data_IF_306138239144
#
_entry.id   IF_306138239144
#
_cell.length_a   1.000
_cell.length_b   1.000
_cell.length_c   1.000
_cell.angle_alpha   90.00
_cell.angle_beta   90.00
_cell.angle_gamma   90.00
#
_symmetry.space_group_name_H-M   'P 1'
#
loop_
_entity.id
_entity.type
_entity.pdbx_description
1 polymer ?
#
# COMPACT_ATOMS: atom_id res chain seq x y z
N UNK A 1 -16.59 -0.89 3.97
CA UNK A 1 -15.42 -0.82 3.82
C UNK A 1 -14.56 -1.72 5.03
N UNK A 2 -13.58 -2.78 4.75
CA UNK A 2 -12.25 -3.50 5.50
C UNK A 2 -11.41 -1.98 5.72
N UNK A 3 -10.96 -2.22 7.01
CA UNK A 3 -9.81 -1.14 7.79
C UNK A 3 -9.09 -1.33 8.28
N UNK A 4 -7.72 -0.73 8.61
CA UNK A 4 -6.59 -1.23 9.16
C UNK A 4 -6.60 -1.14 10.68
N UNK A 5 -6.53 -1.86 11.35
CA UNK A 5 -5.88 -1.42 13.07
C UNK A 5 -4.85 -1.41 13.47
N UNK A 6 -3.96 -2.01 12.93
CA UNK A 6 -2.55 -2.14 13.37
C UNK A 6 -1.08 -1.05 12.91
N UNK A 7 -0.41 -1.19 13.30
CA UNK A 7 0.85 -0.18 13.49
C UNK A 7 1.50 0.10 12.05
N UNK A 8 1.10 -0.01 11.05
CA UNK A 8 2.03 -0.05 9.78
C UNK A 8 0.90 1.41 9.21
N UNK A 9 1.40 2.30 8.86
CA UNK A 9 0.91 3.63 8.26
C UNK A 9 0.72 3.57 6.83
N UNK A 10 1.64 2.83 6.24
CA UNK A 10 0.88 2.59 4.54
C UNK A 10 -0.42 1.82 4.49
N UNK A 11 -0.58 1.40 5.49
CA UNK A 11 -2.05 0.89 4.86
C UNK A 11 -3.07 1.51 5.89
N UNK A 12 -3.37 2.40 6.60
CA UNK A 12 -3.76 3.56 7.18
C UNK A 12 -3.99 4.30 6.27
N UNK A 13 -2.88 5.15 4.96
CA UNK A 13 -2.76 6.19 3.91
C UNK A 13 -3.77 5.53 2.66
N UNK A 14 -3.12 3.84 2.65
CA UNK A 14 -4.23 3.77 1.71
C UNK A 14 -5.66 3.81 2.22
N UNK A 15 -5.71 3.69 3.22
CA UNK A 15 -7.58 3.70 3.80
C UNK A 15 -8.09 4.64 3.77
N UNK A 16 -7.47 6.07 4.34
CA UNK A 16 -7.48 7.35 4.16
C UNK A 16 -7.76 7.85 2.77
N UNK A 17 -7.11 7.21 2.07
CA UNK A 17 -7.23 7.62 0.25
C UNK A 17 -8.76 7.03 0.25
N UNK A 18 -8.75 5.67 0.04
CA UNK A 18 -10.28 5.33 -0.21
C UNK A 18 -11.78 5.39 0.86
N UNK A 19 -11.12 6.29 1.84
CA UNK A 19 -12.56 6.97 2.25
C UNK A 19 -12.27 8.16 1.72
N UNK A 20 -11.72 9.18 1.42
CA UNK A 20 -11.51 10.51 0.56
C UNK A 20 -11.98 9.89 -0.84
N UNK A 21 -11.60 9.14 -1.56
CA UNK A 21 -12.45 8.40 -2.69
C UNK A 21 -13.93 7.97 -2.63
N UNK A 22 -14.37 7.32 -1.20
CA UNK A 22 -15.99 7.40 -1.32
C UNK A 22 -16.56 8.89 -0.80
N UNK A 23 -16.11 9.62 -0.15
CA UNK A 23 -16.77 10.81 0.40
C UNK A 23 -16.43 11.86 -0.54
N UNK A 24 -15.60 11.89 -1.94
CA UNK A 24 -15.57 12.91 -3.31
C UNK A 24 -16.61 12.18 -3.65
N UNK A 25 -17.23 10.80 -3.86
CA UNK A 25 -18.26 10.30 -4.63
C UNK A 25 -19.89 10.78 -3.77
N UNK A 26 -19.92 10.99 -2.82
CA UNK A 26 -21.20 11.24 -1.65
C UNK A 26 -21.39 9.98 -1.73
N UNK A 27 -20.68 8.97 -1.03
CA UNK A 27 -20.68 7.84 -1.02
C UNK A 27 -21.18 7.31 0.61
N UNK A 28 -22.10 6.65 1.25
CA UNK A 28 -21.92 6.77 2.43
C UNK A 28 -21.88 5.32 2.69
N UNK A 29 -20.67 5.10 4.06
CA UNK A 29 -20.13 3.85 4.04
C UNK A 29 -19.72 3.83 6.08
N UNK A 30 -19.36 2.33 6.11
CA UNK A 30 -18.91 1.93 7.56
C UNK A 30 -17.73 1.50 7.17
N UNK A 31 -16.59 1.49 8.40
CA UNK A 31 -15.63 1.22 8.46
C UNK A 31 -15.96 0.06 9.38
N UNK A 32 -15.17 -1.20 8.93
CA UNK A 32 -15.10 -2.49 9.83
C UNK A 32 -13.40 -2.88 10.14
N UNK A 33 -13.02 -2.70 11.13
CA UNK A 33 -11.85 -3.25 11.45
C UNK A 33 -11.43 -4.40 11.19
N UNK A 34 -10.01 -4.98 11.25
CA UNK A 34 -10.19 -6.51 10.91
C UNK A 34 -10.16 -7.57 11.97
N UNK A 35 -10.18 -7.06 13.39
CA UNK A 35 -11.00 -7.60 14.49
C UNK A 35 -12.19 -7.51 14.25
N UNK A 36 -13.35 -6.49 14.58
CA UNK A 36 -14.56 -6.65 14.00
C UNK A 36 -14.93 -7.56 13.04
N UNK A 37 -14.10 -7.70 12.11
CA UNK A 37 -14.46 -8.36 10.86
C UNK A 37 -13.84 -10.23 11.19
N UNK A 38 -13.13 -10.60 11.97
CA UNK A 38 -12.69 -12.14 12.63
C UNK A 38 -13.78 -11.82 13.28
N UNK A 39 -14.69 -11.11 14.27
CA UNK A 39 -15.35 -11.72 15.34
C UNK A 39 -16.74 -11.82 14.53
N UNK A 40 -17.28 -11.07 13.37
CA UNK A 40 -18.60 -11.28 12.63
C UNK A 40 -18.30 -12.49 12.25
N UNK A 41 -16.97 -13.37 11.26
CA UNK A 41 -17.14 -13.94 10.88
C UNK A 41 -17.01 -15.07 11.60
N UNK A 42 -16.53 -15.57 12.77
CA UNK A 42 -16.49 -16.30 14.07
C UNK A 42 -17.90 -16.78 14.45
N UNK A 43 -18.68 -15.63 14.62
CA UNK A 43 -19.98 -15.94 15.16
C UNK A 43 -21.20 -16.07 14.03
N UNK A 44 -20.77 -16.39 12.80
CA UNK A 44 -21.90 -16.12 11.53
C UNK A 44 -22.38 -15.30 11.33
N UNK A 45 -22.13 -13.98 12.15
CA UNK A 45 -22.79 -12.74 12.01
C UNK A 45 -22.43 -12.04 10.82
N UNK A 46 -21.42 -12.46 9.71
CA UNK A 46 -21.20 -11.36 8.67
C UNK A 46 -21.93 -11.74 7.23
N UNK A 47 -22.85 -12.76 7.24
CA UNK A 47 -24.44 -13.16 6.42
C UNK A 47 -24.90 -12.01 6.89
N UNK A 48 -25.12 -10.92 7.63
CA UNK A 48 -25.72 -9.98 7.71
C UNK A 48 -25.07 -8.54 6.61
N UNK A 49 -23.98 -8.42 6.34
CA UNK A 49 -23.59 -8.07 5.50
C UNK A 49 -23.15 -8.49 4.07
N UNK A 50 -24.30 -9.24 3.85
CA UNK A 50 -24.25 -10.22 2.26
C UNK A 50 -24.96 -9.20 1.87
N UNK A 51 -25.04 -8.78 0.44
CA UNK A 51 -25.86 -7.97 -0.58
C UNK A 51 -25.29 -6.67 -0.54
N UNK A 52 -24.67 -6.13 0.56
CA UNK A 52 -23.58 -4.82 0.69
C UNK A 52 -22.99 -5.00 -0.82
N UNK A 53 -22.29 -3.79 -0.74
CA UNK A 53 -20.67 -3.55 -1.53
C UNK A 53 -19.89 -3.37 -0.47
N UNK A 54 -19.10 -4.59 -0.55
CA UNK A 54 -17.97 -4.67 0.31
C UNK A 54 -16.53 -4.31 -0.69
N UNK A 55 -15.83 -3.21 -0.05
CA UNK A 55 -14.31 -3.16 0.04
C UNK A 55 -13.45 -3.44 0.81
N UNK A 56 -12.51 -4.17 0.06
CA UNK A 56 -11.29 -4.75 1.01
C UNK A 56 -9.89 -3.88 0.47
N UNK A 57 -9.94 -2.92 1.87
CA UNK A 57 -8.11 -2.49 1.96
C UNK A 57 -7.18 -2.95 0.86
N UNK A 58 -6.89 -1.95 0.02
CA UNK A 58 -5.58 -2.37 -0.44
C UNK A 58 -4.74 -2.13 0.09
N UNK A 59 -3.38 -2.70 -0.54
CA UNK A 59 -2.05 -3.20 -0.04
C UNK A 59 -1.25 -4.35 -0.38
N UNK A 60 -0.65 -4.86 0.31
CA UNK A 60 0.59 -5.95 0.15
C UNK A 60 -0.18 -7.62 0.94
N UNK A 61 -1.43 -7.39 1.22
CA UNK A 61 -1.31 -8.39 1.90
C UNK A 61 -2.54 -10.07 1.18
N UNK A 62 -2.48 -10.13 -0.43
CA UNK A 62 -2.68 -11.17 -0.98
C UNK A 62 -1.80 -12.76 -0.92
N UNK A 63 -2.00 -13.54 -0.59
CA UNK A 63 -0.80 -14.55 -1.17
C UNK A 63 -0.42 -15.43 0.28
N UNK A 64 0.83 -15.69 0.13
CA UNK A 64 1.55 -16.33 0.97
C UNK A 64 2.95 -15.54 1.52
N UNK A 65 3.21 -14.17 1.79
CA UNK A 65 3.38 -13.46 2.79
C UNK A 65 2.60 -13.41 3.86
N UNK A 66 1.89 -13.22 3.77
CA UNK A 66 0.53 -12.91 5.04
C UNK A 66 -0.59 -14.08 4.66
N UNK A 67 -0.31 -15.52 4.76
CA UNK A 67 -1.58 -16.59 4.78
C UNK A 67 -2.74 -16.23 5.57
N UNK A 68 -2.52 -16.01 7.32
CA UNK A 68 -3.38 -15.22 8.05
C UNK A 68 -4.46 -14.32 7.41
N UNK A 69 -4.17 -13.28 7.23
CA UNK A 69 -4.77 -12.60 5.95
C UNK A 69 -5.39 -13.11 4.75
N UNK A 70 -4.80 -13.53 4.11
CA UNK A 70 -5.49 -14.54 2.99
C UNK A 70 -6.61 -15.52 3.42
N UNK A 71 -6.48 -15.93 4.19
CA UNK A 71 -7.43 -17.04 4.54
C UNK A 71 -8.49 -16.33 5.03
N UNK A 72 -8.61 -14.96 5.85
CA UNK A 72 -9.94 -14.08 6.36
C UNK A 72 -9.74 -13.84 5.01
N UNK A 73 -9.49 -13.28 3.76
CA UNK A 73 -10.05 -12.63 2.84
C UNK A 73 -10.72 -13.91 2.39
N UNK A 74 -10.52 -15.24 2.01
CA UNK A 74 -11.31 -16.43 1.45
C UNK A 74 -12.78 -16.31 2.38
N UNK A 75 -12.40 -16.55 3.81
CA UNK A 75 -13.69 -16.86 4.34
C UNK A 75 -14.77 -15.36 4.19
N UNK A 76 -14.51 -14.10 4.30
CA UNK A 76 -15.27 -13.28 3.85
C UNK A 76 -15.99 -13.18 2.74
N UNK A 77 -15.48 -13.68 1.43
CA UNK A 77 -15.72 -13.85 0.10
C UNK A 77 -16.66 -15.12 0.29
N UNK A 78 -16.68 -16.18 1.25
CA UNK A 78 -17.36 -17.11 0.89
C UNK A 78 -18.63 -16.75 2.33
N UNK A 79 -18.62 -15.78 2.76
CA UNK A 79 -19.48 -15.42 3.76
C UNK A 79 -20.38 -14.54 3.18
N UNK A 80 -20.08 -13.68 2.04
CA UNK A 80 -21.29 -13.22 1.44
C UNK A 80 -21.18 -13.37 -0.32
N UNK A 81 -21.77 -14.03 -0.33
CA UNK A 81 -22.00 -14.66 -2.00
C UNK A 81 -22.92 -14.33 -2.92
N UNK A 82 -23.72 -12.95 -2.28
CA UNK A 82 -24.40 -11.98 -2.73
C UNK A 82 -24.05 -10.26 -2.99
N UNK A 83 -22.94 -10.38 -2.11
CA UNK A 83 -22.27 -9.20 -2.21
C UNK A 83 -21.25 -8.73 -3.48
N UNK A 84 -21.15 -7.75 -4.18
CA UNK A 84 -20.07 -7.03 -4.61
C UNK A 84 -18.94 -7.03 -3.74
N UNK A 85 -17.88 -7.13 -4.21
CA UNK A 85 -16.74 -7.56 -3.05
C UNK A 85 -15.51 -6.94 -4.11
N UNK A 86 -14.99 -5.58 -3.51
CA UNK A 86 -13.86 -5.10 -4.21
C UNK A 86 -12.67 -4.80 -3.53
N UNK A 87 -11.51 -6.14 -3.90
CA UNK A 87 -9.62 -6.24 -3.48
C UNK A 87 -9.62 -5.14 -4.16
N UNK A 88 -9.30 -3.41 -3.01
CA UNK A 88 -8.92 -2.26 -3.89
C UNK A 88 -7.37 -2.42 -4.38
N UNK A 89 -6.35 -1.75 -4.72
CA UNK A 89 -5.29 -2.04 -5.24
C UNK A 89 -4.03 -2.40 -4.58
N UNK A 90 -3.83 -3.93 -4.57
CA UNK A 90 -3.27 -4.76 -4.18
C UNK A 90 -2.11 -5.28 -5.03
N UNK A 91 -0.88 -5.66 -3.74
CA UNK A 91 -0.03 -6.42 -4.81
C UNK A 91 -0.21 -8.11 -3.97
N UNK A 92 -0.14 -9.15 -4.78
CA UNK A 92 -0.59 -10.75 -4.66
C UNK A 92 0.90 -11.18 -4.79
N UNK A 93 1.23 -12.05 -3.84
CA UNK A 93 2.34 -12.44 -4.06
C UNK A 93 2.30 -14.14 -2.93
N UNK A 94 2.25 -15.33 -3.92
CA UNK A 94 2.40 -16.84 -4.03
C UNK A 94 3.99 -17.30 -4.66
N UNK A 95 4.24 -17.64 -2.98
CA UNK A 95 5.64 -18.23 -3.14
C UNK A 95 5.45 -19.83 -4.15
N UNK A 96 6.91 -20.41 -5.15
CA UNK A 96 6.75 -21.45 -5.94
C UNK A 96 6.92 -22.51 -5.00
N UNK A 97 6.45 -23.09 -3.73
CA UNK A 97 7.00 -24.20 -2.84
C UNK A 97 5.31 -25.05 -3.15
N UNK A 98 5.33 -26.61 -3.00
CA UNK A 98 3.91 -27.58 -3.14
C UNK A 98 2.86 -26.59 -2.20
N UNK A 99 3.25 -26.19 -0.56
CA UNK A 99 2.67 -25.55 0.02
C UNK A 99 1.90 -24.31 -0.88
N UNK A 100 2.99 -23.46 -1.22
CA UNK A 100 1.97 -21.86 -1.91
C UNK A 100 1.65 -22.08 -3.14
N UNK A 101 1.85 -23.48 -3.80
CA UNK A 101 1.01 -24.06 -4.90
C UNK A 101 -0.49 -24.31 -4.67
N UNK A 102 -0.49 -24.81 -3.45
CA UNK A 102 -1.65 -25.55 -2.61
C UNK A 102 -2.72 -24.22 -2.37
N UNK A 103 -1.89 -23.48 -1.77
CA UNK A 103 -2.16 -22.40 -1.11
C UNK A 103 -3.10 -21.07 -1.79
N UNK A 104 -2.86 -21.46 -3.49
CA UNK A 104 -2.89 -20.39 -4.82
C UNK A 104 -4.10 -21.12 -4.88
N UNK A 105 -4.36 -22.39 -5.35
CA UNK A 105 -5.59 -23.04 -5.85
C UNK A 105 -6.67 -22.87 -5.22
N UNK A 106 -6.32 -23.44 -3.64
CA UNK A 106 -7.41 -23.04 -3.11
C UNK A 106 -8.24 -21.27 -3.06
N UNK A 107 -7.32 -20.20 -3.28
CA UNK A 107 -7.36 -19.07 -3.30
C UNK A 107 -8.15 -18.73 -4.93
N UNK A 108 -7.71 -19.54 -5.60
CA UNK A 108 -8.46 -19.36 -7.23
C UNK A 108 -9.69 -20.42 -7.48
N UNK A 109 -9.68 -21.26 -6.07
CA UNK A 109 -10.95 -21.86 -6.25
C UNK A 109 -12.22 -21.53 -5.35
N UNK A 110 -11.61 -20.38 -4.20
CA UNK A 110 -12.49 -19.57 -3.64
C UNK A 110 -13.27 -18.07 -4.62
N UNK A 111 -12.50 -17.47 -5.02
CA UNK A 111 -12.26 -16.21 -5.80
C UNK A 111 -13.33 -16.71 -7.16
N UNK A 112 -12.34 -17.32 -8.00
CA UNK A 112 -13.44 -18.09 -8.86
C UNK A 112 -14.47 -18.04 -9.03
N UNK A 113 -15.43 -18.76 -8.29
CA UNK A 113 -16.74 -18.96 -7.81
C UNK A 113 -17.44 -17.78 -7.71
N UNK A 114 -16.85 -16.54 -7.42
CA UNK A 114 -17.55 -15.51 -6.74
C UNK A 114 -18.29 -14.72 -8.12
N UNK A 115 -19.51 -14.81 -8.25
CA UNK A 115 -19.79 -13.83 -9.60
C UNK A 115 -19.77 -12.31 -9.35
N UNK A 116 -19.58 -11.78 -8.00
CA UNK A 116 -19.13 -10.62 -8.18
C UNK A 116 -17.74 -9.77 -7.56
N UNK A 117 -16.72 -10.29 -7.79
CA UNK A 117 -15.21 -10.10 -7.49
C UNK A 117 -14.70 -9.39 -8.64
N UNK A 118 -13.99 -8.00 -7.95
CA UNK A 118 -13.45 -7.13 -8.87
C UNK A 118 -11.94 -6.98 -8.21
N UNK A 119 -11.09 -7.25 -8.79
CA UNK A 119 -9.57 -6.92 -8.12
C UNK A 119 -8.53 -5.84 -8.81
N UNK A 120 -7.88 -5.14 -8.30
CA UNK A 120 -7.49 -4.12 -8.93
C UNK A 120 -5.76 -4.55 -8.35
N UNK A 121 -5.01 -4.52 -8.94
CA UNK A 121 -3.20 -4.50 -8.64
C UNK A 121 -2.89 -3.43 -8.90
N UNK A 122 -1.60 -3.10 -8.04
CA UNK A 122 -1.15 -1.57 -7.85
C UNK A 122 0.14 -1.68 -8.75
N UNK A 123 0.68 -2.66 -9.12
CA UNK A 123 1.68 -2.88 -9.88
C UNK A 123 1.48 -4.03 -10.87
N UNK A 124 2.83 -3.80 -12.20
CA UNK A 124 2.25 -4.95 -13.13
C UNK A 124 1.97 -6.26 -13.43
N UNK A 125 3.45 -7.07 -12.17
CA UNK A 125 4.12 -8.24 -11.63
C UNK A 125 2.06 -8.56 -11.21
N UNK A 126 1.78 -8.33 -10.64
CA UNK A 126 0.15 -8.38 -9.63
C UNK A 126 -0.66 -8.85 -10.51
N UNK A 127 -0.88 -7.25 -11.75
CA UNK A 127 -2.04 -7.27 -12.88
C UNK A 127 -1.74 -8.31 -13.80
N UNK A 128 -0.07 -8.78 -14.09
CA UNK A 128 -0.41 -9.95 -15.22
C UNK A 128 -0.75 -11.29 -14.66
N UNK A 129 -0.53 -11.79 -12.91
CA UNK A 129 -0.83 -12.54 -12.46
C UNK A 129 -2.25 -12.60 -12.25
N UNK A 130 -2.79 -11.58 -11.77
CA UNK A 130 -4.09 -11.51 -11.57
C UNK A 130 -5.33 -11.45 -12.54
N UNK A 131 -4.51 -11.17 -14.09
CA UNK A 131 -5.77 -11.10 -15.39
C UNK A 131 -5.61 -12.47 -15.62
N UNK A 132 -4.26 -13.34 -15.90
CA UNK A 132 -4.45 -14.44 -16.14
C UNK A 132 -5.39 -15.78 -14.96
N UNK A 133 -5.60 -15.36 -13.86
CA UNK A 133 -6.80 -16.24 -13.12
C UNK A 133 -8.64 -15.11 -13.17
N UNK A 134 -8.22 -14.06 -13.27
CA UNK A 134 -9.26 -12.88 -13.15
C UNK A 134 -9.59 -12.22 -14.14
N UNK A 135 -10.14 -12.29 -15.69
CA UNK A 135 -10.11 -11.09 -16.25
C UNK A 135 -10.84 -10.26 -16.26
N UNK A 136 -11.23 -9.71 -15.32
CA UNK A 136 -11.95 -8.46 -14.58
C UNK A 136 -10.43 -7.31 -14.19
N UNK A 137 -9.87 -8.28 -14.18
CA UNK A 137 -8.67 -7.61 -12.86
C UNK A 137 -8.26 -6.08 -14.32
N UNK A 138 -7.95 -5.17 -13.14
CA UNK A 138 -7.15 -3.80 -13.64
C UNK A 138 -6.20 -3.53 -12.63
N UNK A 139 -5.10 -2.68 -13.35
CA UNK A 139 -4.17 -1.85 -13.21
C UNK A 139 -4.34 -0.59 -12.74
N UNK A 140 -4.02 -0.22 -11.43
CA UNK A 140 -4.33 0.83 -10.71
C UNK A 140 -2.68 1.29 -9.85
N UNK A 141 -2.46 3.20 -9.65
CA UNK A 141 -1.76 3.26 -8.69
C UNK A 141 -2.37 2.90 -7.05
N UNK A 142 -1.17 2.83 -6.64
CA UNK A 142 -1.14 2.76 -4.90
C UNK A 142 -2.48 3.81 -4.81
N UNK A 143 -3.26 3.59 -3.23
CA UNK A 143 -4.06 4.22 -3.86
C UNK A 143 -3.80 5.93 -2.88
N UNK A 144 -2.76 5.87 -1.78
CA UNK A 144 -1.87 6.45 -1.08
C UNK A 144 -1.18 7.49 -2.09
N UNK A 145 -1.11 7.14 -3.34
CA UNK A 145 -0.58 8.12 -4.38
C UNK A 145 -1.79 8.90 -4.56
N UNK A 146 -2.58 8.71 -4.33
CA UNK A 146 -4.09 10.09 -5.01
C UNK A 146 -4.01 11.29 -3.66
N UNK A 147 -3.24 10.85 -2.50
CA UNK A 147 -2.95 11.71 -1.44
C UNK A 147 -2.69 12.87 -1.49
N UNK A 148 -2.96 14.34 -1.09
CA UNK A 148 -1.88 15.89 -1.00
C UNK A 148 -2.17 16.01 0.36
N UNK A 149 -0.66 15.87 0.85
CA UNK A 149 -0.75 16.15 2.28
C UNK A 149 -0.87 17.67 2.65
N UNK A 150 -0.20 18.14 3.57
CA UNK A 150 0.21 19.86 3.90
C UNK A 150 1.05 19.82 3.09
N UNK A 151 1.51 20.90 2.57
CA UNK A 151 2.99 21.25 2.12
C UNK A 151 3.59 21.60 3.12
N UNK A 152 4.68 21.28 3.08
CA UNK A 152 5.93 21.90 4.51
C UNK A 152 7.00 22.75 3.88
N UNK A 153 7.01 24.33 3.95
CA UNK A 153 8.22 24.95 3.84
C UNK A 153 9.41 24.85 4.83
N UNK A 154 8.84 24.31 6.03
CA UNK A 154 10.27 24.01 6.86
C UNK A 154 11.68 23.65 6.29
N UNK A 155 12.78 23.93 6.58
CA UNK A 155 14.05 23.63 6.68
C UNK A 155 14.15 22.19 6.27
N UNK A 156 14.65 21.52 5.50
CA UNK A 156 15.25 20.10 5.28
C UNK A 156 16.38 20.10 5.73
N UNK A 157 16.43 18.85 6.34
CA UNK A 157 18.37 18.15 7.73
C UNK A 157 18.41 16.92 7.82
N UNK A 158 19.53 15.88 7.48
CA UNK A 158 19.54 14.96 7.78
C UNK A 158 19.49 14.36 6.61
N UNK A 159 18.98 12.46 7.13
CA UNK A 159 18.75 11.40 6.84
C UNK A 159 17.90 10.55 7.49
N UNK A 160 16.71 10.08 7.06
CA UNK A 160 15.62 9.42 7.79
C UNK A 160 16.08 7.82 7.02
N UNK A 161 16.23 7.04 7.74
CA UNK A 161 16.41 5.67 7.00
C UNK A 161 15.38 4.71 7.65
N UNK A 162 14.67 4.13 6.91
CA UNK A 162 13.54 3.14 7.11
C UNK A 162 13.89 1.93 6.31
N UNK A 163 14.71 1.08 7.26
CA UNK A 163 14.99 -0.38 6.55
C UNK A 163 14.53 -1.34 7.98
N UNK A 164 13.09 -2.21 6.55
CA UNK A 164 12.76 -3.38 6.97
C UNK A 164 13.20 -4.37 7.98
N UNK A 165 12.55 -4.91 9.08
CA UNK A 165 13.17 -6.06 10.24
C UNK A 165 12.56 -7.28 10.30
N UNK A 166 11.47 -7.44 8.84
CA UNK A 166 10.38 -8.49 8.99
C UNK A 166 10.42 -9.50 7.44
N UNK A 167 10.19 -10.62 7.30
CA UNK A 167 9.86 -11.55 6.28
C UNK A 167 9.92 -10.93 5.11
N UNK A 168 9.97 -10.18 4.60
CA UNK A 168 10.40 -9.15 3.39
C UNK A 168 11.74 -8.67 3.07
N UNK A 169 12.68 -8.79 3.90
CA UNK A 169 13.74 -7.88 4.47
C UNK A 169 14.71 -9.07 3.31
N UNK A 170 15.30 -8.27 2.21
CA UNK A 170 16.47 -8.71 1.21
C UNK A 170 17.91 -8.49 1.62
N UNK A 171 17.69 -6.93 2.20
CA UNK A 171 19.09 -6.37 2.46
C UNK A 171 19.79 -7.14 3.58
N UNK A 172 21.01 -7.78 3.33
CA UNK A 172 21.97 -8.93 4.11
C UNK A 172 22.70 -7.39 5.14
N UNK A 173 23.00 -8.10 6.75
CA UNK A 173 23.81 -7.31 7.38
C UNK A 173 25.16 -6.29 6.74
N UNK A 174 25.27 -6.91 6.22
CA UNK A 174 26.88 -5.98 5.48
C UNK A 174 26.42 -5.15 4.43
N UNK A 175 25.30 -5.38 3.77
CA UNK A 175 24.62 -4.15 2.77
C UNK A 175 23.98 -2.97 3.48
N UNK A 176 23.50 -3.28 4.63
CA UNK A 176 22.55 -2.72 6.15
C UNK A 176 24.28 -1.82 6.63
N UNK A 177 24.91 -2.01 6.89
CA UNK A 177 26.30 -1.51 7.47
C UNK A 177 26.64 -0.58 5.88
N UNK A 178 26.83 -0.92 4.76
CA UNK A 178 27.48 0.03 4.37
C UNK A 178 26.22 1.32 3.62
N UNK A 179 25.05 0.90 3.58
CA UNK A 179 23.97 1.91 3.72
C UNK A 179 24.26 3.04 4.90
N UNK A 180 24.24 2.38 5.97
CA UNK A 180 24.58 3.42 7.28
C UNK A 180 25.81 4.05 7.18
N UNK A 181 27.17 3.54 6.42
CA UNK A 181 28.23 4.38 6.20
C UNK A 181 27.67 5.63 5.57
N UNK A 182 27.48 4.92 4.03
CA UNK A 182 27.17 6.25 3.29
C UNK A 182 25.98 7.35 3.86
N UNK A 183 25.63 6.51 4.44
CA UNK A 183 24.33 7.66 5.89
C UNK A 183 25.24 9.34 6.01
N UNK A 184 26.04 8.41 6.76
CA UNK A 184 26.88 8.73 8.01
C UNK A 184 28.28 9.51 7.16
N UNK A 185 28.76 9.42 6.08
CA UNK A 185 29.28 9.55 4.80
C UNK A 185 28.67 10.90 4.76
N UNK A 186 27.56 11.39 3.98
CA UNK A 186 26.79 12.49 3.44
C UNK A 186 26.18 13.31 4.72
N UNK A 187 25.79 12.93 6.18
CA UNK A 187 24.97 13.30 7.23
C UNK A 187 25.90 13.84 8.53
N UNK A 188 26.83 12.94 8.68
CA UNK A 188 27.81 12.88 10.04
C UNK A 188 26.77 12.39 10.86
N UNK A 189 26.52 12.76 11.72
CA UNK A 189 25.76 11.93 13.00
C UNK A 189 24.22 12.40 12.98
N UNK A 190 23.82 13.17 11.42
CA UNK A 190 22.40 13.84 11.89
C UNK A 190 21.41 12.92 10.37
N UNK A 191 21.77 11.52 11.14
CA UNK A 191 20.64 9.92 10.61
C UNK A 191 20.15 9.98 11.58
N UNK A 192 18.83 9.79 11.29
CA UNK A 192 17.21 8.94 12.36
C UNK A 192 16.66 7.73 11.54
N UNK A 193 17.05 6.79 12.36
CA UNK A 193 16.57 5.30 11.94
C UNK A 193 14.81 5.38 12.41
N UNK A 194 14.43 5.13 11.34
CA UNK A 194 12.93 5.13 11.42
C UNK A 194 11.98 4.06 11.03
N UNK A 195 10.60 3.51 11.09
CA UNK A 195 9.96 2.99 10.83
C UNK A 195 8.82 3.35 10.15
N UNK A 196 8.22 2.79 9.32
CA UNK A 196 6.76 2.84 8.34
C UNK A 196 5.61 1.99 9.58
N UNK A 197 5.90 1.59 10.67
CA UNK A 197 4.86 1.29 11.72
C UNK A 197 4.71 2.74 12.96
N UNK A 198 3.74 1.96 13.08
CA UNK A 198 3.63 3.66 14.43
C UNK A 198 3.87 2.53 15.90
N UNK A 199 4.13 3.28 17.05
CA UNK A 199 4.89 2.46 17.81
C UNK A 199 3.54 1.82 18.51
N UNK A 200 2.55 2.14 18.42
CA UNK A 200 1.38 1.26 18.70
C UNK A 200 0.44 1.37 17.93
N UNK A 201 -0.82 -0.10 17.79
CA UNK A 201 -1.99 0.04 16.86
C UNK A 201 -2.57 1.65 16.58
N UNK A 202 -3.00 1.64 15.47
CA UNK A 202 -3.76 2.92 15.37
C UNK A 202 -4.52 2.31 15.08
N UNK A 203 -5.86 3.56 15.45
CA UNK A 203 -7.28 3.37 15.54
C UNK A 203 -7.76 4.10 14.30
N UNK A 204 -9.17 3.65 13.35
CA UNK A 204 -9.28 5.08 12.30
C UNK A 204 -9.65 5.98 13.01
N UNK A 205 -9.92 6.30 14.28
CA UNK A 205 -9.82 7.50 15.08
C UNK A 205 -8.87 8.34 14.96
N UNK A 206 -7.77 7.89 15.23
CA UNK A 206 -6.12 8.30 15.21
C UNK A 206 -5.49 8.41 13.82
N UNK A 207 -5.67 7.89 13.03
CA UNK A 207 -5.25 7.26 11.66
C UNK A 207 -4.80 8.77 10.97
N UNK A 208 -5.85 10.04 10.73
CA UNK A 208 -5.38 11.15 10.29
C UNK A 208 -4.20 11.17 11.38
N UNK A 209 -3.76 11.98 12.53
CA UNK A 209 -2.96 12.44 13.78
C UNK A 209 -2.01 11.21 13.16
N UNK A 210 -1.42 10.44 13.64
CA UNK A 210 -0.60 9.48 13.14
C UNK A 210 -0.12 9.80 11.47
N UNK A 211 -0.91 9.54 10.77
CA UNK A 211 0.10 10.10 9.50
C UNK A 211 0.10 11.27 9.21
N UNK A 212 -0.28 12.36 9.89
CA UNK A 212 0.37 13.68 9.37
C UNK A 212 1.76 14.01 10.62
N UNK A 213 1.49 12.93 11.58
CA UNK A 213 3.02 13.05 12.30
C UNK A 213 4.18 12.61 11.28
N UNK A 214 3.88 11.43 10.75
CA UNK A 214 5.10 10.80 9.75
C UNK A 214 5.13 11.55 8.84
N UNK A 215 4.24 12.54 8.21
CA UNK A 215 4.51 13.12 6.46
C UNK A 215 5.52 14.73 7.13
N UNK A 216 4.62 14.70 8.27
CA UNK A 216 6.32 15.97 9.08
C UNK A 216 7.01 15.70 8.94
N UNK A 217 7.12 14.58 9.96
CA UNK A 217 9.01 13.30 9.96
C UNK A 217 9.72 13.85 8.75
N UNK A 218 8.81 13.14 7.44
CA UNK A 218 9.74 13.06 6.14
C UNK A 218 9.75 14.38 5.85
N UNK A 219 8.84 15.18 5.28
CA UNK A 219 9.16 16.35 5.17
C UNK A 219 10.25 16.98 5.69
N UNK A 220 10.77 17.04 7.02
CA UNK A 220 12.05 17.98 7.65
C UNK A 220 12.69 17.13 6.93
N UNK A 221 13.42 16.05 6.66
CA UNK A 221 14.32 15.35 6.60
C UNK A 221 15.25 15.64 4.64
N UNK A 222 16.28 16.02 4.88
CA UNK A 222 17.14 16.41 3.17
C UNK A 222 16.71 15.02 2.61
N UNK A 223 17.12 13.63 2.86
CA UNK A 223 17.39 12.63 1.90
C UNK A 223 15.93 11.47 3.22
N UNK A 224 15.01 10.48 2.35
CA UNK A 224 15.33 9.41 3.11
C UNK A 224 15.56 8.06 1.87
N UNK A 225 16.03 7.20 2.87
CA UNK A 225 16.47 5.61 2.56
C UNK A 225 15.55 4.68 3.12
N UNK A 226 14.80 3.95 1.80
CA UNK A 226 14.08 3.27 2.56
C UNK A 226 14.09 1.81 1.58
N UNK A 227 13.58 0.64 2.17
CA UNK A 227 13.07 -0.51 1.31
C UNK A 227 11.48 -0.86 1.63
N UNK A 228 11.30 0.01 2.28
CA UNK A 228 9.58 0.46 2.72
C UNK A 228 8.89 0.86 1.44
N UNK A 229 8.12 0.74 0.86
CA UNK A 229 7.08 1.25 -0.19
C UNK A 229 6.72 2.01 0.13
N UNK A 230 5.57 2.36 1.54
CA UNK A 230 5.26 3.74 1.88
C UNK A 230 5.95 4.35 2.25
N UNK A 231 7.51 4.22 2.87
CA UNK A 231 8.58 5.33 2.94
C UNK A 231 8.70 5.91 1.70
N UNK A 232 9.27 5.68 0.20
CA UNK A 232 8.87 5.70 -0.87
C UNK A 232 7.57 6.46 -1.65
N UNK A 233 6.64 6.15 -1.18
CA UNK A 233 4.99 7.13 -1.18
C UNK A 233 5.17 8.23 -0.57
N UNK A 234 4.95 7.90 0.86
CA UNK A 234 5.32 9.25 1.24
C UNK A 234 6.44 10.08 1.32
N UNK A 235 7.48 9.72 0.68
CA UNK A 235 8.58 10.30 0.22
C UNK A 235 8.22 11.82 -0.53
N UNK A 236 7.39 10.98 -2.13
CA UNK A 236 7.05 11.78 -3.03
C UNK A 236 5.50 12.49 -2.66
N UNK A 237 4.91 12.38 -1.78
CA UNK A 237 3.59 12.52 -1.45
C UNK A 237 4.35 14.59 -0.42
N UNK A 238 5.14 14.06 0.23
CA UNK A 238 5.99 15.01 0.69
C UNK A 238 7.00 16.10 0.26
N UNK A 239 7.42 15.46 -1.09
CA UNK A 239 8.14 16.16 -1.96
C UNK A 239 9.77 15.95 -1.44
N UNK A 240 9.96 14.90 -0.50
CA UNK A 240 11.40 14.54 0.12
C UNK A 240 12.32 13.74 -0.99
N UNK A 241 13.13 14.07 -1.51
CA UNK A 241 14.00 13.18 -1.88
C UNK A 241 14.21 11.69 -1.29
N UNK A 242 14.14 11.00 -2.27
CA UNK A 242 14.12 8.95 -2.02
C UNK A 242 15.22 8.40 -2.52
N UNK A 243 15.84 7.56 -1.93
CA UNK A 243 16.55 6.63 -2.33
C UNK A 243 15.98 5.22 -2.24
N UNK A 244 14.71 4.49 -2.81
CA UNK A 244 14.43 3.34 -2.58
C UNK A 244 15.24 1.75 -2.61
N UNK A 245 14.84 0.97 -1.75
CA UNK A 245 15.97 -0.04 -2.29
C UNK A 245 15.07 -1.35 -2.26
N UNK A 246 15.62 -2.24 -3.04
CA UNK A 246 14.70 -3.41 -3.62
C UNK A 246 14.04 -4.52 -1.83
N UNK A 247 12.87 -5.20 -2.21
CA UNK A 247 12.56 -6.05 -1.03
C UNK A 247 11.95 -7.31 -1.95
N UNK A 248 11.79 -8.08 -1.31
CA UNK A 248 11.38 -9.82 -1.31
C UNK A 248 10.02 -9.58 -2.19
N UNK A 249 9.22 -9.04 -2.72
CA UNK A 249 8.32 -8.59 -3.37
C UNK A 249 8.36 -7.50 -4.50
N UNK A 250 7.72 -7.80 -5.72
CA UNK A 250 7.60 -7.28 -6.67
C UNK A 250 7.05 -5.76 -6.36
N UNK A 251 6.51 -5.31 -5.03
CA UNK A 251 5.97 -4.32 -5.37
C UNK A 251 6.59 -2.67 -5.10
N UNK A 252 8.06 -2.68 -4.40
CA UNK A 252 8.90 -1.54 -4.86
C UNK A 252 9.08 -1.43 -5.91
N UNK A 253 9.23 -2.12 -6.63
CA UNK A 253 10.35 -1.83 -8.24
C UNK A 253 8.81 -1.37 -8.90
N UNK A 254 7.90 -2.20 -8.82
CA UNK A 254 6.90 -2.18 -9.59
C UNK A 254 6.06 -0.64 -9.31
N UNK A 255 5.72 -0.61 -8.26
CA UNK A 255 5.18 0.99 -7.60
C UNK A 255 5.76 1.84 -7.64
N UNK A 256 6.96 1.70 -8.03
CA UNK A 256 8.16 3.02 -8.22
C UNK A 256 7.47 3.32 -10.06
N UNK A 257 7.45 2.27 -10.31
CA UNK A 257 6.90 2.95 -12.10
C UNK A 257 6.09 4.08 -12.22
N UNK A 258 4.93 4.02 -11.32
CA UNK A 258 3.95 5.31 -11.45
C UNK A 258 5.33 6.38 -11.10
N UNK A 259 5.87 5.91 -10.31
CA UNK A 259 6.99 7.88 -9.88
C UNK A 259 8.37 8.11 -10.74
N UNK A 260 8.01 7.24 -11.71
CA UNK A 260 9.64 7.57 -12.37
C UNK A 260 9.78 8.88 -12.73
N UNK A 261 8.31 9.49 -12.91
CA UNK A 261 8.29 11.06 -13.50
C UNK A 261 8.30 12.18 -12.33
N UNK A 262 9.01 11.20 -10.73
CA UNK A 262 9.24 12.57 -10.14
C UNK A 262 10.97 12.51 -9.42
N UNK A 263 11.59 13.42 -10.30
CA UNK A 263 12.90 13.42 -10.11
C UNK A 263 13.43 13.23 -8.89
N UNK A 264 12.79 13.69 -7.89
CA UNK A 264 13.61 13.26 -6.40
C UNK A 264 13.21 12.06 -5.66
N UNK A 265 12.53 11.25 -6.80
CA UNK A 265 12.72 9.68 -6.22
C UNK A 265 13.41 8.87 -7.41
N UNK A 266 14.51 7.81 -6.43
CA UNK A 266 15.27 7.15 -7.60
C UNK A 266 15.25 6.25 -6.45
N UNK A 267 15.62 4.90 -7.04
CA UNK A 267 15.93 3.48 -6.64
C UNK A 267 17.61 3.34 -7.09
N UNK A 268 18.02 2.52 -5.93
CA UNK A 268 19.68 2.21 -5.90
C UNK A 268 19.32 1.07 -6.52
N UNK A 269 20.40 -0.21 -7.24
CA UNK A 269 20.65 -0.89 -7.26
C UNK A 269 21.26 -1.55 -6.36
N UNK A 270 21.74 -0.70 -5.84
CA UNK A 270 23.31 -1.19 -4.85
C UNK A 270 23.57 -0.23 -3.77
N UNK A 271 23.92 -0.37 -2.48
CA UNK A 271 23.98 0.85 -1.62
C UNK A 271 25.45 1.51 -1.98
N UNK A 272 26.39 1.13 -2.65
CA UNK A 272 27.27 2.08 -3.33
C UNK A 272 26.60 3.49 -4.84
N UNK A 273 25.46 3.06 -4.85
CA UNK A 273 25.03 4.11 -5.41
C UNK A 273 24.71 5.36 -4.95
N UNK A 274 23.88 5.19 -3.64
CA UNK A 274 23.73 6.08 -2.76
C UNK A 274 24.18 7.47 -2.87
N UNK A 275 25.56 7.57 -2.99
CA UNK A 275 26.13 8.94 -3.07
C UNK A 275 25.79 9.84 -4.13
N UNK A 276 25.97 9.04 -5.00
CA UNK A 276 25.70 9.64 -6.41
C UNK A 276 24.69 9.74 -6.83
N UNK A 277 23.50 8.84 -5.90
CA UNK A 277 21.94 9.12 -6.37
C UNK A 277 21.50 10.59 -5.53
N UNK A 278 21.90 10.96 -4.46
CA UNK A 278 22.13 11.99 -3.54
C UNK A 278 22.19 13.08 -4.18
N UNK A 279 23.90 13.26 -4.49
CA UNK A 279 24.30 14.41 -5.69
C UNK A 279 22.80 14.96 -6.65
N UNK A 280 22.36 14.08 -7.34
CA UNK A 280 21.14 14.13 -8.04
C UNK A 280 20.00 15.02 -7.29
N UNK A 281 19.34 13.89 -6.63
CA UNK A 281 18.21 14.17 -6.22
C UNK A 281 18.51 15.94 -5.66
N UNK A 282 19.20 16.02 -5.00
CA UNK A 282 19.15 17.05 -3.97
C UNK A 282 19.26 18.49 -4.40
N UNK A 283 19.25 18.35 -6.09
CA UNK A 283 19.05 19.19 -7.55
C UNK A 283 18.25 19.30 -7.83
N UNK A 284 17.25 17.83 -7.82
CA UNK A 284 16.24 17.77 -8.72
C UNK A 284 14.79 18.87 -8.53
N UNK A 285 13.81 18.83 -9.06
CA UNK A 285 13.21 19.77 -9.11
C UNK A 285 11.93 19.20 -8.23
N UNK A 286 11.15 19.43 -7.56
CA UNK A 286 10.14 18.71 -6.26
C UNK A 286 9.03 19.52 -6.63
N UNK A 287 8.00 18.78 -7.01
CA UNK A 287 6.62 19.17 -7.27
C UNK A 287 6.15 17.59 -6.97
N UNK A 288 4.82 17.96 -6.02
CA UNK A 288 3.68 16.50 -6.64
C UNK A 288 2.42 17.03 -6.66
N UNK A 289 2.36 16.53 -7.79
CA UNK A 289 0.88 16.51 -8.74
C UNK A 289 -0.02 15.04 -8.86
N UNK A 290 -0.97 14.99 -7.91
CA UNK A 290 -2.09 13.63 -7.87
C UNK A 290 -2.88 13.79 -9.02
N UNK A 291 -3.00 14.87 -9.93
CA UNK A 291 -3.88 14.73 -10.78
C UNK A 291 -4.43 13.31 -11.68
N UNK A 292 -2.85 12.85 -11.89
CA UNK A 292 -2.60 11.80 -12.97
C UNK A 292 -3.49 10.44 -11.83
N UNK A 293 -2.93 10.40 -10.77
CA UNK A 293 -3.10 8.88 -10.05
C UNK A 293 -4.72 9.42 -9.34
N UNK A 294 -5.41 10.68 -9.62
CA UNK A 294 -6.94 10.70 -9.41
C UNK A 294 -7.75 9.74 -10.91
N UNK A 295 -7.08 10.37 -12.08
CA UNK A 295 -7.93 10.22 -12.99
C UNK A 295 -7.76 8.47 -13.51
N UNK A 296 -6.83 7.88 -12.67
CA UNK A 296 -6.48 6.50 -13.19
C UNK A 296 -7.27 5.89 -12.23
N UNK A 297 -8.14 6.58 -11.37
CA UNK A 297 -9.30 5.61 -10.11
C UNK A 297 -10.48 5.72 -10.77
N UNK A 298 -10.46 6.40 -12.14
CA UNK A 298 -12.02 6.51 -13.02
C UNK A 298 -12.94 5.15 -12.80
N UNK A 299 -12.26 4.06 -13.44
CA UNK A 299 -12.38 2.62 -13.60
C UNK A 299 -13.11 2.34 -12.17
N UNK A 300 -12.07 2.70 -11.34
CA UNK A 300 -12.79 2.00 -9.80
C UNK A 300 -14.13 2.61 -9.73
N UNK A 301 -14.21 4.02 -9.88
CA UNK A 301 -15.70 4.62 -9.29
C UNK A 301 -16.33 4.20 -10.18
N UNK A 302 -16.58 3.87 -11.53
CA UNK A 302 -17.38 3.52 -12.07
C UNK A 302 -17.92 1.97 -11.95
N UNK A 303 -16.93 1.04 -11.47
CA UNK A 303 -17.44 0.12 -11.07
C UNK A 303 -17.80 -0.26 -9.62
N UNK A 304 -17.87 0.69 -8.43
CA UNK A 304 -18.50 0.94 -7.38
C UNK A 304 -19.56 1.65 -7.38
N UNK A 305 -20.00 2.57 -8.54
CA UNK A 305 -21.57 3.22 -8.70
C UNK A 305 -22.32 2.12 -9.53
N UNK A 306 -21.90 1.72 -10.31
CA UNK A 306 -22.84 -0.08 -10.80
C UNK A 306 -22.58 -0.68 -9.87
N UNK A 307 -22.06 -1.73 -9.05
CA UNK A 307 -22.43 -2.29 -7.83
C UNK A 307 -23.27 -1.64 -7.35
N UNK A 308 -23.69 -0.56 -6.23
CA UNK A 308 -24.53 0.43 -5.90
C UNK A 308 -25.68 -0.03 -6.16
N UNK A 309 -25.82 0.76 -7.87
CA UNK A 309 -26.99 0.83 -8.27
C UNK A 309 -27.36 -0.74 -9.03
N UNK A 310 -26.95 -2.00 -9.15
CA UNK A 310 -27.46 -2.93 -9.04
C UNK A 310 -28.07 -3.26 -8.31
N UNK A 311 -27.34 -3.28 -6.76
CA UNK A 311 -27.48 -3.70 -5.56
C UNK A 311 -28.96 -2.86 -4.86
N UNK A 312 -29.56 -1.68 -5.21
CA UNK A 312 -30.71 -1.14 -5.06
C UNK A 312 -31.52 -1.29 -5.83
N UNK A 313 -31.85 -2.04 -7.03
CA UNK A 313 -32.71 -2.13 -7.96
C UNK A 313 -33.51 -3.94 -7.78
N UNK A 314 -32.79 -4.34 -6.76
CA UNK A 314 -33.10 -6.02 -6.38
C UNK A 314 -33.53 -5.82 -5.23
#
# INVERSE_FOLDING_TARGET
>A
MLTPQHCNLGDHAIALAEIQLLQEMGIAYYEITGKECLSLLGMGGFSLLDGAVLLINGGGNLGTLWPEWENAMRRIVLAAPHSAIFFLPNTIYYDRTPAGQQFLRESIRVYGAHPALHFYAREQASYDFMKAIYPTAALMPDMALTLHPPHSTAPRAGCLLFLRNDREKTITPAQSAEVMAQCHRLFGENVTLSDMDAPAPVSPAQREAALREKWTQLAGAALVITDRLHGMIFSALTETPCIALDSKSPKLRGCYEWMRKLDYIAFADSPADIGLLYERLKKAPRHYDNADYLRQMQPLRADILQAITTQKGG
#
